data_IF_751627528411
#
_entry.id   IF_751627528411
#
_cell.length_a   1.000
_cell.length_b   1.000
_cell.length_c   1.000
_cell.angle_alpha   90.00
_cell.angle_beta   90.00
_cell.angle_gamma   90.00
#
_symmetry.space_group_name_H-M   'P 1'
#
loop_
_entity.id
_entity.type
_entity.pdbx_description
1 polymer ?
#
# COMPACT_ATOMS: atom_id res chain seq x y z
N UNK A 1 5.73 15.57 -2.53
CA UNK A 1 4.93 14.97 -3.68
C UNK A 1 4.72 16.26 -5.04
N UNK A 2 5.68 16.31 -6.08
CA UNK A 2 5.85 17.36 -7.09
C UNK A 2 4.15 18.15 -7.41
N UNK A 3 3.47 17.15 -7.15
CA UNK A 3 1.94 17.69 -7.85
C UNK A 3 1.27 17.82 -6.65
N UNK A 4 1.24 17.36 -5.92
CA UNK A 4 0.45 17.84 -4.41
C UNK A 4 1.26 18.45 -2.79
N UNK A 5 1.02 20.19 -3.15
CA UNK A 5 1.81 20.70 -1.80
C UNK A 5 1.02 20.06 -1.12
N UNK A 6 1.87 20.09 0.13
CA UNK A 6 1.94 19.10 1.48
C UNK A 6 1.92 17.92 1.29
N UNK A 7 2.07 17.05 0.29
CA UNK A 7 1.97 15.81 -0.45
C UNK A 7 2.83 14.54 0.43
N UNK A 8 2.95 13.89 0.83
CA UNK A 8 3.86 12.98 1.43
C UNK A 8 3.86 11.75 0.70
N UNK A 9 4.81 11.06 0.97
CA UNK A 9 4.69 9.22 0.65
C UNK A 9 5.23 8.49 1.73
N UNK A 10 4.62 7.49 2.49
CA UNK A 10 4.99 6.49 3.86
C UNK A 10 5.30 5.38 2.40
N UNK A 11 6.24 4.82 3.18
CA UNK A 11 6.47 3.06 2.81
C UNK A 11 6.25 2.63 3.87
N UNK A 12 5.51 1.45 4.02
CA UNK A 12 4.87 1.05 5.17
C UNK A 12 5.18 -0.94 4.84
N UNK A 13 6.18 -1.23 5.83
CA UNK A 13 6.46 -2.99 5.80
C UNK A 13 7.46 -3.39 5.24
N UNK A 14 7.96 -4.54 5.37
CA UNK A 14 9.07 -5.15 4.39
C UNK A 14 8.75 -5.12 3.35
N UNK A 15 6.92 -5.18 2.63
CA UNK A 15 6.77 -5.11 0.98
C UNK A 15 7.08 -3.77 0.71
N UNK A 16 7.18 -3.12 1.51
CA UNK A 16 7.62 -1.01 1.26
C UNK A 16 6.15 -0.57 0.27
N UNK A 17 5.14 -1.16 0.94
CA UNK A 17 3.59 -0.54 0.37
C UNK A 17 3.83 1.03 0.73
N UNK A 18 3.21 1.66 -0.61
CA UNK A 18 3.73 3.12 -0.79
C UNK A 18 2.18 3.62 -0.33
N UNK A 19 1.68 4.79 0.35
CA UNK A 19 0.55 5.52 0.97
C UNK A 19 0.97 6.90 1.35
N UNK A 20 0.09 7.29 -0.03
CA UNK A 20 0.42 8.66 -0.03
C UNK A 20 -0.86 9.74 0.73
N UNK A 21 -0.19 10.65 1.51
CA UNK A 21 -1.29 11.44 2.54
C UNK A 21 -1.05 12.77 2.12
N UNK A 22 -1.40 13.70 2.78
CA UNK A 22 -1.70 15.59 2.18
C UNK A 22 -1.59 16.00 3.84
N UNK A 23 -1.08 16.62 3.95
CA UNK A 23 -1.06 17.57 5.72
C UNK A 23 -0.43 18.82 5.88
N UNK A 24 -1.17 19.79 6.12
CA UNK A 24 -0.50 20.78 5.82
C UNK A 24 0.05 21.52 6.46
N UNK A 25 0.81 20.97 8.05
CA UNK A 25 1.83 20.74 8.91
C UNK A 25 2.53 19.66 8.90
N UNK A 26 2.92 19.62 7.45
CA UNK A 26 3.68 18.18 6.92
C UNK A 26 5.21 18.10 8.01
N UNK A 27 6.08 19.88 8.01
CA UNK A 27 7.37 19.29 8.86
C UNK A 27 7.32 19.60 10.01
N UNK A 28 6.03 20.13 10.25
CA UNK A 28 5.65 19.41 12.19
C UNK A 28 5.35 17.83 12.33
N UNK A 29 4.63 17.41 12.04
CA UNK A 29 4.28 15.57 11.54
C UNK A 29 6.03 14.93 11.62
N UNK A 30 6.49 14.93 10.96
CA UNK A 30 7.72 14.62 10.58
C UNK A 30 8.40 14.93 11.42
N UNK A 31 9.06 16.01 11.96
CA UNK A 31 9.79 16.15 13.04
C UNK A 31 9.02 15.28 14.16
N UNK A 32 7.90 15.62 14.56
CA UNK A 32 7.15 14.39 15.71
C UNK A 32 7.54 13.50 15.77
N UNK A 33 6.94 13.01 14.50
CA UNK A 33 7.03 11.20 14.18
C UNK A 33 8.95 10.63 14.37
N UNK A 34 10.01 11.75 13.87
CA UNK A 34 10.78 11.32 14.08
C UNK A 34 11.55 11.40 15.51
N UNK A 35 11.17 12.49 16.26
CA UNK A 35 11.36 12.71 17.73
C UNK A 35 10.66 11.35 18.41
N UNK A 36 9.27 11.17 18.72
CA UNK A 36 8.70 9.89 18.95
C UNK A 36 9.39 8.67 18.52
N UNK A 37 9.93 8.35 17.45
CA UNK A 37 10.52 7.17 17.11
C UNK A 37 11.57 7.37 17.74
N UNK A 38 12.45 8.04 18.07
CA UNK A 38 13.85 8.30 18.42
C UNK A 38 13.57 7.62 19.66
N UNK A 39 12.76 8.91 20.60
CA UNK A 39 12.98 8.89 22.58
C UNK A 39 12.12 7.63 22.46
N UNK A 40 11.12 7.08 22.09
CA UNK A 40 10.62 5.71 22.58
C UNK A 40 10.66 4.45 21.86
N UNK A 41 11.18 4.28 21.05
CA UNK A 41 11.64 3.07 20.10
C UNK A 41 13.26 3.25 19.85
N UNK A 42 14.09 4.25 20.03
CA UNK A 42 15.20 4.13 19.28
C UNK A 42 15.81 3.95 18.16
N UNK A 43 14.32 4.32 16.97
CA UNK A 43 14.40 3.88 15.87
C UNK A 43 14.64 5.42 14.91
N UNK A 44 15.84 5.53 13.69
CA UNK A 44 15.68 6.38 13.10
C UNK A 44 14.42 5.67 11.63
N UNK A 45 13.68 7.41 11.50
CA UNK A 45 13.01 7.09 10.09
C UNK A 45 13.57 7.28 9.06
N UNK A 46 14.27 6.95 8.28
CA UNK A 46 14.86 7.77 6.91
C UNK A 46 13.71 8.78 6.23
N UNK A 47 14.22 9.34 5.58
CA UNK A 47 13.62 10.19 4.84
C UNK A 47 14.02 10.45 3.51
N UNK A 48 13.28 10.21 2.48
CA UNK A 48 13.98 9.97 0.78
C UNK A 48 14.52 11.27 0.30
N UNK A 49 15.98 11.89 -0.37
CA UNK A 49 16.52 12.96 -0.41
C UNK A 49 15.34 13.39 -2.07
N UNK A 50 14.79 12.44 -2.55
CA UNK A 50 14.19 12.68 -3.91
C UNK A 50 12.78 12.88 -3.68
N UNK A 51 11.68 13.59 -4.10
CA UNK A 51 10.46 13.65 -4.40
C UNK A 51 9.95 12.30 -5.63
N UNK A 52 9.15 11.84 -5.43
CA UNK A 52 8.41 11.11 -6.09
C UNK A 52 7.32 11.86 -6.72
N UNK A 53 7.08 11.74 -8.33
CA UNK A 53 6.22 12.30 -8.54
C UNK A 53 4.83 11.00 -8.53
N UNK A 54 3.38 11.55 -8.98
CA UNK A 54 2.36 11.05 -9.03
C UNK A 54 2.17 9.75 -9.89
N UNK A 55 2.44 10.01 -10.83
CA UNK A 55 2.89 8.77 -11.46
C UNK A 55 3.71 7.75 -11.41
N UNK A 56 4.56 8.13 -11.08
CA UNK A 56 5.90 6.92 -9.79
C UNK A 56 5.37 6.16 -8.73
N UNK A 57 4.93 7.13 -7.97
CA UNK A 57 3.90 6.60 -7.11
C UNK A 57 2.52 5.98 -7.21
N UNK A 58 2.07 5.81 -8.47
CA UNK A 58 0.60 5.27 -9.30
C UNK A 58 1.44 3.98 -9.44
N UNK A 59 2.56 3.54 -10.32
CA UNK A 59 3.43 2.56 -11.03
C UNK A 59 3.70 1.44 -9.91
N UNK A 60 4.09 2.22 -8.46
CA UNK A 60 5.04 2.11 -7.47
C UNK A 60 4.29 1.57 -6.24
N UNK A 61 2.57 2.17 -5.97
CA UNK A 61 2.21 2.33 -4.58
C UNK A 61 2.13 0.52 -4.10
N UNK A 62 2.46 -0.90 -4.97
CA UNK A 62 2.31 -1.61 -4.04
C UNK A 62 3.38 -2.36 -3.77
N UNK A 63 4.36 -1.83 -4.06
CA UNK A 63 5.67 -1.86 -3.26
C UNK A 63 6.41 -2.74 -4.41
N UNK A 64 7.17 -3.87 -3.59
CA UNK A 64 7.65 -5.08 -3.82
C UNK A 64 6.57 -5.84 -4.64
N UNK A 65 5.58 -5.18 -4.84
CA UNK A 65 4.20 -6.15 -6.01
C UNK A 65 4.06 -5.53 -6.99
N UNK A 66 4.74 -4.61 -7.33
CA UNK A 66 4.17 -3.73 -8.55
C UNK A 66 4.92 -4.06 -9.52
N UNK A 67 5.38 -5.28 -9.78
CA UNK A 67 6.18 -5.43 -11.57
C UNK A 67 4.83 -6.18 -12.05
N UNK A 68 4.92 -6.20 -13.10
CA UNK A 68 3.90 -6.86 -13.81
C UNK A 68 3.69 -8.51 -13.91
N UNK A 69 4.90 -9.14 -13.79
CA UNK A 69 4.98 -10.54 -13.46
C UNK A 69 4.34 -10.93 -12.12
N UNK A 70 4.51 -10.17 -11.06
CA UNK A 70 3.88 -10.36 -10.07
C UNK A 70 2.36 -10.06 -9.55
N UNK A 71 1.55 -9.28 -10.58
CA UNK A 71 0.73 -8.88 -10.75
C UNK A 71 -0.23 -9.67 -11.65
N UNK A 72 0.34 -10.81 -12.38
CA UNK A 72 0.10 -11.28 -13.22
C UNK A 72 -1.12 -12.48 -12.58
N UNK A 73 -2.41 -12.56 -12.64
CA UNK A 73 -3.38 -13.25 -12.42
C UNK A 73 -2.98 -14.89 -12.74
N UNK A 74 -3.59 -15.83 -12.02
CA UNK A 74 -3.78 -17.13 -12.97
C UNK A 74 -4.87 -17.71 -12.35
N UNK A 75 -5.65 -17.53 -11.25
CA UNK A 75 -6.96 -18.03 -10.66
C UNK A 75 -7.60 -16.86 -9.94
N UNK A 76 -8.65 -16.57 -10.31
CA UNK A 76 -9.67 -15.48 -9.85
C UNK A 76 -11.08 -15.89 -8.99
N UNK A 77 -11.30 -15.08 -7.91
CA UNK A 77 -12.21 -15.60 -7.04
C UNK A 77 -13.06 -14.40 -7.05
N UNK A 78 -14.32 -14.96 -7.50
CA UNK A 78 -15.12 -13.57 -6.98
C UNK A 78 -15.73 -13.80 -5.48
N UNK A 79 -15.51 -12.08 -4.98
CA UNK A 79 -15.51 -12.32 -3.61
C UNK A 79 -16.30 -11.12 -2.74
N UNK A 80 -16.87 -11.33 -1.76
CA UNK A 80 -17.26 -10.06 -1.17
C UNK A 80 -16.44 -9.16 -0.17
N UNK A 81 -15.85 -8.62 -0.02
CA UNK A 81 -15.27 -7.87 0.94
C UNK A 81 -15.68 -7.46 2.22
N UNK A 82 -15.43 -7.25 3.26
CA UNK A 82 -16.24 -7.07 4.47
C UNK A 82 -14.89 -5.97 4.72
N UNK A 83 -15.33 -4.84 5.51
CA UNK A 83 -14.36 -4.10 5.98
C UNK A 83 -15.58 -2.95 7.17
N UNK A 84 -14.93 -2.69 8.34
CA UNK A 84 -15.22 -1.78 9.29
C UNK A 84 -16.23 -0.62 8.66
N UNK A 85 -14.82 -0.11 7.93
CA UNK A 85 -15.30 1.14 7.27
C UNK A 85 -16.23 1.20 6.22
N UNK A 86 -16.68 0.15 5.07
CA UNK A 86 -17.65 0.15 4.37
C UNK A 86 -18.56 -0.99 4.31
N UNK A 87 -19.33 -0.04 4.70
CA UNK A 87 -21.27 -0.55 4.55
C UNK A 87 -22.29 -0.07 2.80
N UNK A 88 -22.30 -0.99 2.44
CA UNK A 88 -22.32 -2.71 1.87
C UNK A 88 -21.07 -2.97 1.49
N UNK A 89 -21.01 -4.42 1.74
CA UNK A 89 -20.04 -5.14 1.45
C UNK A 89 -19.78 -4.70 0.11
N UNK A 90 -18.25 -5.07 -0.67
CA UNK A 90 -17.86 -4.54 -1.84
C UNK A 90 -17.62 -5.63 -2.47
N UNK A 91 -18.19 -6.19 -3.80
CA UNK A 91 -17.55 -7.08 -4.84
C UNK A 91 -16.12 -7.15 -5.33
N UNK A 92 -15.36 -7.71 -5.00
CA UNK A 92 -14.08 -7.76 -5.65
C UNK A 92 -13.69 -9.11 -6.52
N UNK A 93 -12.41 -9.17 -7.32
CA UNK A 93 -11.79 -10.35 -7.76
C UNK A 93 -10.73 -10.27 -6.49
N UNK A 94 -10.48 -11.65 -5.60
CA UNK A 94 -9.78 -11.75 -5.70
C UNK A 94 -8.48 -13.13 -6.31
N UNK A 95 -7.28 -12.48 -6.93
CA UNK A 95 -6.89 -12.84 -7.02
C UNK A 95 -5.23 -13.91 -7.46
N UNK A 96 -4.75 -15.02 -7.13
CA UNK A 96 -3.64 -15.54 -7.18
C UNK A 96 -2.73 -15.36 -8.30
N UNK A 97 -1.99 -15.03 -8.09
CA UNK A 97 -0.21 -14.92 -9.04
C UNK A 97 0.69 -16.02 -8.40
N UNK A 98 1.72 -15.87 -8.93
CA UNK A 98 2.92 -16.92 -8.69
C UNK A 98 3.41 -16.41 -7.51
N UNK A 99 3.82 -15.19 -6.92
CA UNK A 99 4.28 -15.04 -5.65
C UNK A 99 2.95 -13.76 -4.60
N UNK A 100 2.21 -13.52 -5.13
CA UNK A 100 0.84 -12.70 -4.52
C UNK A 100 -0.87 -13.19 -4.75
N UNK A 101 -1.24 -12.81 -3.46
CA UNK A 101 -2.35 -12.39 -3.42
C UNK A 101 -2.93 -11.19 -3.92
N UNK A 102 -3.75 -11.29 -4.96
CA UNK A 102 -4.26 -9.36 -5.41
C UNK A 102 -5.34 -9.27 -5.13
N UNK A 103 -5.67 -8.13 -4.82
CA UNK A 103 -7.20 -7.85 -4.63
C UNK A 103 -8.04 -6.85 -6.28
N UNK A 104 -8.39 -7.10 -6.78
CA UNK A 104 -9.08 -6.06 -8.06
C UNK A 104 -10.29 -5.91 -7.97
N UNK A 105 -10.30 -4.80 -8.74
CA UNK A 105 -11.79 -4.22 -9.07
C UNK A 105 -12.34 -5.04 -10.48
N UNK A 106 -13.53 -5.45 -9.82
CA UNK A 106 -14.05 -6.36 -11.15
C UNK A 106 -14.33 -5.67 -12.57
N UNK A 107 -15.08 -4.02 -12.60
CA UNK A 107 -14.64 -3.48 -13.45
C UNK A 107 -13.78 -2.66 -14.14
N UNK A 108 -12.86 -2.41 -13.76
CA UNK A 108 -11.71 -1.71 -14.77
C UNK A 108 -10.83 -2.82 -14.84
N UNK A 109 -10.61 -4.50 -13.94
CA UNK A 109 -9.50 -5.09 -13.67
C UNK A 109 -8.59 -4.62 -12.60
N UNK A 110 -8.29 -3.03 -12.51
CA UNK A 110 -7.32 -2.52 -11.88
C UNK A 110 -6.99 -3.27 -10.50
N UNK A 111 -5.50 -3.56 -10.32
CA UNK A 111 -5.28 -4.16 -8.92
C UNK A 111 -5.63 -3.06 -7.72
N UNK A 112 -6.67 -3.31 -6.92
CA UNK A 112 -6.26 -2.51 -5.33
C UNK A 112 -5.11 -2.18 -4.53
N UNK A 113 -5.29 -3.56 -4.97
CA UNK A 113 -4.27 -4.46 -3.15
C UNK A 113 -3.53 -5.45 -3.72
N UNK A 114 -1.91 -5.71 -3.55
CA UNK A 114 -1.43 -7.15 -3.41
C UNK A 114 -1.02 -7.46 -2.47
N UNK A 115 -0.46 -8.29 -1.80
CA UNK A 115 0.26 -8.85 -0.40
C UNK A 115 1.16 -10.16 -1.07
N UNK A 116 2.04 -10.63 -0.85
CA UNK A 116 3.25 -11.72 -1.32
C UNK A 116 2.27 -12.86 -0.53
N UNK A 117 2.51 -13.97 -1.04
CA UNK A 117 1.79 -15.22 -0.67
C UNK A 117 2.36 -15.37 0.68
N UNK A 118 3.85 -15.53 0.90
CA UNK A 118 4.51 -16.10 2.11
C UNK A 118 3.96 -14.70 3.42
N UNK A 119 3.17 -13.57 3.57
CA UNK A 119 2.84 -13.63 4.51
C UNK A 119 1.21 -13.67 4.85
N UNK A 120 0.90 -14.68 3.86
CA UNK A 120 -0.43 -14.95 3.90
C UNK A 120 -0.95 -16.27 4.90
N UNK A 121 -1.45 -16.13 6.55
CA UNK A 121 -1.66 -17.07 7.08
C UNK A 121 -3.16 -18.09 7.09
N UNK A 122 -3.38 -19.17 7.11
CA UNK A 122 -3.96 -19.72 7.34
C UNK A 122 -4.92 -19.44 8.88
N UNK A 123 -6.04 -19.03 9.44
CA UNK A 123 -6.63 -18.94 10.40
C UNK A 123 -7.64 -19.70 10.54
N UNK A 124 -7.55 -20.76 11.42
CA UNK A 124 -8.50 -21.55 11.57
C UNK A 124 -9.74 -20.92 13.01
N UNK A 125 -10.78 -20.42 12.17
CA UNK A 125 -11.66 -20.00 13.55
C UNK A 125 -12.98 -20.90 14.01
#
# INVERSE_FOLDING_TARGET
MQEYENGFVIEMDEQRRRHLFVCELFDNLISLMRQMAANYLGISIPVAKEAITLEQFMLTRLGLCSRDEQLTSFVEFKVQKFAPRQFPSIKRLLCLSSTCIIERDPATYAAICARPLKTVHLVFL
#
